data_IF_064417226460
#
_entry.id   IF_064417226460
#
_cell.length_a   1.000
_cell.length_b   1.000
_cell.length_c   1.000
_cell.angle_alpha   90.00
_cell.angle_beta   90.00
_cell.angle_gamma   90.00
#
_symmetry.space_group_name_H-M   'P 1'
#
loop_
_entity.id
_entity.type
_entity.pdbx_description
1 polymer ?
#
# COMPACT_ATOMS: atom_id res chain seq x y z
N UNK A 1 -7.28 -10.11 18.68
CA UNK A 1 -7.53 -9.12 17.45
C UNK A 1 -6.54 -8.41 16.94
N UNK A 2 -6.44 -8.08 15.43
CA UNK A 2 -5.19 -7.76 15.00
C UNK A 2 -5.27 -6.05 15.04
N UNK A 3 -3.83 -5.82 14.87
CA UNK A 3 -3.85 -4.44 15.06
C UNK A 3 -4.35 -3.39 13.52
N UNK A 4 -4.82 -2.64 13.49
CA UNK A 4 -5.44 -1.55 12.09
C UNK A 4 -4.40 -0.03 12.25
N UNK A 5 -3.27 -0.36 11.24
CA UNK A 5 -2.82 0.78 10.90
C UNK A 5 -3.19 1.53 9.90
N UNK A 6 -4.23 2.76 10.30
CA UNK A 6 -4.78 3.32 9.10
C UNK A 6 -3.99 4.51 8.59
N UNK A 7 -4.27 4.84 7.76
CA UNK A 7 -3.48 5.79 7.26
C UNK A 7 -4.16 6.65 5.92
N UNK A 8 -5.19 7.75 6.54
CA UNK A 8 -6.00 8.35 5.93
C UNK A 8 -6.45 9.76 4.54
N UNK A 9 -4.96 10.45 5.05
CA UNK A 9 -4.46 11.52 4.06
C UNK A 9 -3.77 11.50 3.22
N UNK A 10 -3.61 10.45 2.21
CA UNK A 10 -2.35 10.20 1.45
C UNK A 10 -3.07 10.81 0.09
N UNK A 11 -1.72 12.09 -0.72
CA UNK A 11 -2.44 12.41 -1.63
C UNK A 11 -1.11 12.15 -2.76
N UNK A 12 -1.54 11.74 -3.72
CA UNK A 12 -0.51 12.02 -4.78
C UNK A 12 -0.78 12.37 -6.18
N UNK A 13 -0.50 13.63 -6.66
CA UNK A 13 -0.88 14.63 -7.49
C UNK A 13 -0.37 14.16 -8.54
N UNK A 14 -1.57 13.46 -10.27
CA UNK A 14 -0.97 13.29 -11.30
C UNK A 14 -2.09 13.76 -12.17
N UNK A 15 -1.10 14.08 -13.50
CA UNK A 15 -1.55 14.23 -14.72
C UNK A 15 -2.64 13.09 -15.17
N UNK A 16 -3.65 13.52 -16.11
CA UNK A 16 -4.67 12.75 -16.67
C UNK A 16 -4.72 11.70 -16.83
N UNK A 17 -3.40 11.70 -18.20
CA UNK A 17 -3.41 10.91 -19.28
C UNK A 17 -1.74 9.79 -18.54
N UNK A 18 -1.23 10.31 -17.06
CA UNK A 18 -0.20 9.40 -16.52
C UNK A 18 -0.41 8.35 -16.18
N UNK A 19 0.16 7.22 -16.41
CA UNK A 19 -0.27 5.90 -15.61
C UNK A 19 0.17 6.17 -14.62
N UNK A 20 -0.74 5.27 -13.57
CA UNK A 20 -0.46 5.19 -11.67
C UNK A 20 0.17 4.01 -11.90
N UNK A 21 1.19 3.83 -10.91
CA UNK A 21 1.72 2.29 -10.80
C UNK A 21 1.86 2.35 -9.39
N UNK A 22 1.08 1.22 -8.31
CA UNK A 22 1.26 1.25 -6.98
C UNK A 22 2.38 0.09 -6.87
N UNK A 23 3.15 0.42 -5.74
CA UNK A 23 4.20 -0.58 -5.65
C UNK A 23 4.26 -0.92 -4.26
N UNK A 24 4.51 -2.25 -3.83
CA UNK A 24 4.70 -2.82 -2.43
C UNK A 24 6.22 -3.18 -2.33
N UNK A 25 7.00 -2.54 -1.55
CA UNK A 25 8.60 -2.99 -1.00
C UNK A 25 8.47 -3.92 0.25
N UNK A 26 9.07 -5.00 0.64
CA UNK A 26 9.46 -5.26 1.78
C UNK A 26 10.83 -4.77 2.08
N UNK A 27 10.66 -4.18 3.25
CA UNK A 27 12.10 -3.75 3.51
C UNK A 27 13.03 -4.51 5.07
N UNK A 28 12.13 -5.56 5.68
CA UNK A 28 12.59 -6.38 6.53
C UNK A 28 12.02 -7.67 5.79
N UNK A 29 12.86 -8.57 6.33
CA UNK A 29 13.26 -9.61 6.19
C UNK A 29 12.06 -10.81 6.44
N UNK A 30 11.30 -11.96 5.89
CA UNK A 30 10.29 -12.79 6.28
C UNK A 30 8.95 -12.25 6.56
N UNK A 31 8.99 -10.84 5.78
CA UNK A 31 7.68 -10.63 5.73
C UNK A 31 6.94 -11.11 4.88
N UNK A 32 5.44 -11.55 4.48
CA UNK A 32 4.43 -12.13 3.80
C UNK A 32 3.29 -11.12 3.70
N UNK A 33 2.93 -10.38 2.34
CA UNK A 33 2.28 -9.50 2.81
C UNK A 33 1.32 -9.83 1.49
N UNK A 34 -0.16 -9.83 1.74
CA UNK A 34 -1.05 -9.59 0.74
C UNK A 34 -2.03 -8.53 0.37
N UNK A 35 -1.59 -8.00 -0.06
CA UNK A 35 -2.26 -6.13 -0.61
C UNK A 35 -3.75 -6.51 -1.68
N UNK A 36 -4.78 -6.04 -0.86
CA UNK A 36 -5.56 -5.58 -2.00
C UNK A 36 -5.70 -4.07 -2.51
N UNK A 37 -5.94 -3.97 -3.35
CA UNK A 37 -6.61 -1.93 -3.79
C UNK A 37 -7.40 -1.84 -4.79
N UNK A 38 -8.55 -1.30 -3.53
CA UNK A 38 -9.52 -0.91 -4.32
C UNK A 38 -9.59 0.39 -4.98
N UNK A 39 -9.73 0.39 -6.64
CA UNK A 39 -10.05 1.28 -7.28
C UNK A 39 -11.20 2.05 -7.30
N UNK A 40 -11.52 2.81 -7.90
CA UNK A 40 -12.62 4.17 -8.51
C UNK A 40 -12.49 2.58 -9.89
N UNK A 41 -13.89 2.27 -10.07
CA UNK A 41 -14.46 1.31 -11.11
C UNK A 41 -14.23 -0.70 -10.76
N UNK A 42 -13.97 -1.33 -11.51
CA UNK A 42 -14.29 -2.60 -11.44
C UNK A 42 -12.62 -3.32 -11.74
N UNK A 43 -11.62 -2.72 -11.74
CA UNK A 43 -10.36 -2.55 -11.93
C UNK A 43 -9.59 -2.89 -10.05
N UNK A 44 -9.98 -3.61 -9.73
CA UNK A 44 -9.44 -3.93 -8.53
C UNK A 44 -8.18 -4.78 -8.67
N UNK A 45 -6.92 -4.40 -7.72
CA UNK A 45 -5.47 -4.93 -7.85
C UNK A 45 -5.72 -6.16 -6.92
N UNK A 46 -4.82 -7.35 -7.02
CA UNK A 46 -4.15 -7.71 -5.72
C UNK A 46 -2.60 -8.09 -6.39
N UNK A 47 -1.89 -7.72 -4.88
CA UNK A 47 -0.36 -8.05 -4.63
C UNK A 47 -0.36 -9.11 -4.22
N UNK A 48 0.84 -10.20 -4.58
CA UNK A 48 1.15 -11.36 -3.58
C UNK A 48 2.57 -10.53 -2.86
N UNK A 49 3.13 -10.39 -1.89
CA UNK A 49 4.27 -10.07 -1.44
C UNK A 49 5.22 -8.74 -1.97
N UNK A 50 5.88 -8.20 -2.72
CA UNK A 50 6.47 -7.30 -3.10
C UNK A 50 5.96 -7.11 -4.55
N UNK A 51 5.62 -6.09 -5.10
CA UNK A 51 6.03 -6.05 -6.70
C UNK A 51 4.81 -4.36 -6.60
N UNK A 52 4.95 -4.75 -8.32
CA UNK A 52 4.49 -3.44 -8.87
C UNK A 52 2.45 -3.86 -9.48
N UNK A 53 1.58 -3.02 -9.33
CA UNK A 53 0.31 -3.12 -10.36
C UNK A 53 -0.13 -2.03 -11.09
N UNK A 54 -0.14 -2.05 -11.99
CA UNK A 54 -1.11 -0.41 -12.52
C UNK A 54 -2.26 -0.42 -12.28
N UNK A 55 -2.46 0.90 -11.85
CA UNK A 55 -4.11 0.84 -11.10
C UNK A 55 -4.74 2.05 -12.34
N UNK A 56 -4.12 2.14 -13.19
CA UNK A 56 -4.71 2.75 -14.60
C UNK A 56 -4.35 4.26 -14.73
N UNK A 57 -5.45 5.35 -15.29
CA UNK A 57 -4.72 6.89 -15.55
C UNK A 57 -5.38 7.36 -14.34
N UNK A 58 -4.43 8.58 -13.85
CA UNK A 58 -5.00 9.57 -13.09
C UNK A 58 -6.00 10.21 -12.92
N UNK A 59 -6.83 10.60 -14.77
CA UNK A 59 -8.10 10.64 -14.10
C UNK A 59 -9.56 9.77 -14.06
N UNK A 60 -8.67 8.57 -14.21
CA UNK A 60 -9.68 7.15 -14.00
C UNK A 60 -9.97 7.07 -12.30
N UNK A 61 -8.99 7.45 -11.65
CA UNK A 61 -8.82 7.51 -10.20
C UNK A 61 -9.37 8.55 -9.14
N UNK A 62 -9.50 9.54 -9.94
CA UNK A 62 -10.36 10.74 -9.18
C UNK A 62 -11.77 11.23 -9.04
N UNK A 63 -12.36 9.92 -9.47
CA UNK A 63 -14.24 9.92 -8.94
C UNK A 63 -14.11 9.36 -7.28
N UNK A 64 -13.17 8.62 -6.87
CA UNK A 64 -13.25 8.65 -5.34
C UNK A 64 -12.04 7.92 -4.91
N UNK A 65 -12.09 7.89 -3.73
CA UNK A 65 -10.92 7.43 -2.97
C UNK A 65 -10.06 5.89 -3.42
N UNK A 66 -8.94 5.86 -3.47
CA UNK A 66 -8.52 4.52 -3.61
C UNK A 66 -8.34 3.65 -2.47
N UNK A 67 -8.55 2.55 -2.14
CA UNK A 67 -8.16 2.16 -0.76
C UNK A 67 -7.35 1.05 -0.95
N UNK A 68 -6.16 0.77 -0.27
CA UNK A 68 -5.18 -0.18 -0.08
C UNK A 68 -5.37 -0.93 1.37
N UNK A 69 -5.22 -2.27 0.99
CA UNK A 69 -5.43 -2.97 2.61
C UNK A 69 -4.04 -4.45 2.25
N UNK A 70 -3.42 -4.17 3.51
CA UNK A 70 -2.78 -4.90 3.80
C UNK A 70 -2.80 -6.11 4.71
N UNK A 71 -2.72 -6.64 4.68
CA UNK A 71 -2.51 -8.57 5.76
C UNK A 71 -0.95 -8.88 5.28
N UNK A 72 -0.50 -8.72 6.48
CA UNK A 72 1.30 -8.90 6.98
C UNK A 72 1.35 -10.12 7.70
N UNK A 73 2.25 -10.30 7.70
CA UNK A 73 2.83 -11.65 8.58
C UNK A 73 4.24 -11.32 8.44
N UNK A 74 5.13 -11.75 9.92
CA UNK A 74 6.35 -12.18 9.72
C UNK A 74 6.82 -13.06 10.48
N UNK A 75 7.31 -14.41 10.48
CA UNK A 75 7.33 -15.27 10.61
C UNK A 75 9.17 -16.13 10.74
N UNK A 76 10.10 -14.69 10.56
CA UNK A 76 11.21 -14.92 10.81
C UNK A 76 11.60 -14.58 12.54
N UNK A 77 12.07 -15.66 13.49
CA UNK A 77 12.16 -15.02 14.68
C UNK A 77 13.43 -14.21 15.17
N UNK A 78 14.37 -14.04 14.34
CA UNK A 78 15.60 -12.83 14.44
C UNK A 78 14.93 -11.26 13.77
N UNK A 79 14.01 -11.95 13.41
CA UNK A 79 13.55 -10.00 12.93
C UNK A 79 12.96 -9.28 13.77
N UNK A 80 13.21 -8.54 14.24
CA UNK A 80 11.94 -7.42 15.17
C UNK A 80 11.36 -6.70 14.83
N UNK A 81 11.45 -5.98 13.68
CA UNK A 81 10.75 -4.82 13.07
C UNK A 81 9.92 -5.48 11.87
N UNK A 82 8.51 -4.87 11.57
CA UNK A 82 7.92 -4.95 10.34
C UNK A 82 8.15 -3.46 9.59
N UNK A 83 8.59 -3.64 8.45
CA UNK A 83 9.00 -2.56 7.69
C UNK A 83 8.64 -2.44 6.12
N UNK A 84 7.58 -1.97 5.87
CA UNK A 84 6.89 -1.97 4.09
C UNK A 84 6.82 -0.29 4.09
N UNK A 85 7.11 -0.50 2.33
CA UNK A 85 7.38 0.69 1.50
C UNK A 85 6.15 0.97 0.64
N UNK A 86 5.18 1.79 0.49
CA UNK A 86 4.29 1.75 -0.60
C UNK A 86 4.49 3.11 -1.58
N UNK A 87 4.95 2.28 -2.67
CA UNK A 87 5.06 3.69 -3.59
C UNK A 87 4.15 4.10 -4.75
N UNK A 88 4.07 5.04 -5.22
CA UNK A 88 3.10 5.77 -6.43
C UNK A 88 4.27 6.27 -7.28
N UNK A 89 4.57 5.08 -8.66
CA UNK A 89 5.62 5.19 -9.52
C UNK A 89 6.54 5.63 -9.50
N UNK A 90 6.80 4.86 -8.37
CA UNK A 90 8.46 4.43 -8.12
C UNK A 90 8.80 6.12 -6.85
N UNK A 91 7.50 7.07 -6.39
CA UNK A 91 7.46 7.79 -5.13
C UNK A 91 7.44 7.04 -4.10
N UNK A 92 8.16 7.34 -3.17
CA UNK A 92 7.59 6.88 -1.91
C UNK A 92 7.02 7.67 -1.11
N UNK A 93 5.11 7.29 -1.39
CA UNK A 93 4.10 7.32 -0.31
C UNK A 93 4.17 7.17 1.20
N UNK A 94 4.34 6.19 1.19
CA UNK A 94 4.18 5.89 2.83
C UNK A 94 5.16 5.13 2.80
N UNK A 95 5.93 4.94 3.85
CA UNK A 95 6.68 3.58 4.84
C UNK A 95 5.72 3.16 6.31
N UNK A 96 5.35 2.54 6.07
CA UNK A 96 5.19 1.66 7.79
C UNK A 96 6.11 1.01 8.11
N UNK A 97 5.95 0.90 9.68
CA UNK A 97 6.79 0.65 10.81
C UNK A 97 6.00 0.65 12.25
N UNK A 98 6.74 -1.13 12.58
CA UNK A 98 6.20 -1.27 13.81
C UNK A 98 6.72 -2.66 14.29
N UNK A 99 7.26 -2.09 15.67
CA UNK A 99 7.95 -3.26 15.79
C UNK A 99 7.20 -4.81 16.19
N UNK A 100 7.78 -5.99 16.11
CA UNK A 100 7.22 -7.35 15.98
C UNK A 100 6.46 -7.86 17.71
N UNK A 101 6.92 -6.44 18.47
CA UNK A 101 7.16 -7.16 19.89
C UNK A 101 5.40 -6.19 20.23
N UNK A 102 4.92 -4.95 19.48
CA UNK A 102 3.72 -4.28 19.70
C UNK A 102 2.49 -5.62 18.98
N UNK A 103 3.16 -6.05 17.45
CA UNK A 103 2.39 -6.47 16.38
C UNK A 103 2.76 -7.16 15.61
N UNK A 104 2.41 -8.52 15.52
CA UNK A 104 3.63 -9.37 14.67
C UNK A 104 2.50 -9.90 13.24
N UNK A 105 1.37 -9.77 13.23
CA UNK A 105 0.24 -9.73 12.05
C UNK A 105 -0.43 -8.69 11.76
N UNK A 106 0.04 -7.27 11.61
CA UNK A 106 -0.24 -6.06 11.45
C UNK A 106 -1.55 -5.87 9.89
N UNK A 107 -2.66 -5.55 10.01
CA UNK A 107 -3.06 -4.91 8.97
C UNK A 107 -2.46 -3.23 8.59
N UNK A 108 -2.73 -3.18 7.41
CA UNK A 108 -2.19 -1.88 7.27
C UNK A 108 -3.30 -1.09 6.15
N UNK A 109 -3.55 -0.04 6.11
CA UNK A 109 -5.02 0.53 5.52
C UNK A 109 -4.60 2.20 4.51
N UNK A 110 -4.51 2.06 3.48
CA UNK A 110 -4.35 3.49 3.05
C UNK A 110 -5.43 3.99 2.12
N UNK A 111 -5.69 5.09 2.43
CA UNK A 111 -6.71 5.70 1.63
C UNK A 111 -6.01 6.61 0.97
N UNK A 112 -6.02 6.64 -0.45
CA UNK A 112 -5.41 7.81 -1.10
C UNK A 112 -6.12 8.35 -2.25
N UNK A 113 -6.39 10.30 -1.98
CA UNK A 113 -6.39 10.60 -3.49
C UNK A 113 -5.58 11.03 -4.53
N UNK A 114 -5.88 11.07 -5.59
CA UNK A 114 -5.07 11.78 -6.58
C UNK A 114 -5.35 12.51 -7.20
N UNK A 115 -5.27 14.05 -6.69
CA UNK A 115 -5.26 15.36 -6.88
C UNK A 115 -4.77 15.72 -8.49
N UNK A 116 -5.64 16.86 -9.24
CA UNK A 116 -4.60 17.06 -10.31
C UNK A 116 -3.54 17.63 -9.78
N UNK A 117 -2.45 17.34 -10.87
CA UNK A 117 -0.94 17.99 -10.83
C UNK A 117 -0.82 19.51 -11.35
#
# INVERSE_FOLDING_TARGET
>A
MRKLYSYTDLKFPVGDDTEVNFEVKLISDGNIINTAINVPGPNDQLLHDEGVVSLGKGKDLRGDSTVSFSDIINLIPQEDEIRIQYLINGTLLKEHHNMKSEETRPYVMLNIQFPEL
#
